data_IF_172721457626
#
_entry.id   IF_172721457626
#
_cell.length_a   1.000
_cell.length_b   1.000
_cell.length_c   1.000
_cell.angle_alpha   90.00
_cell.angle_beta   90.00
_cell.angle_gamma   90.00
#
_symmetry.space_group_name_H-M   'P 1'
#
loop_
_entity.id
_entity.type
_entity.pdbx_description
1 polymer ?
#
# COMPACT_ATOMS: atom_id res chain seq x y z
N UNK A 1 10.64 11.69 14.90
CA UNK A 1 10.11 10.25 16.14
C UNK A 1 10.49 9.26 15.48
N UNK A 2 10.65 8.35 14.10
CA UNK A 2 10.93 7.34 14.10
C UNK A 2 12.97 6.77 14.81
N UNK A 3 12.99 7.58 14.07
CA UNK A 3 14.82 7.78 14.26
C UNK A 3 14.72 8.39 15.69
N UNK A 4 14.38 9.08 16.56
CA UNK A 4 14.43 9.22 17.52
C UNK A 4 14.46 8.49 18.89
N UNK A 5 13.24 7.86 18.51
CA UNK A 5 12.83 6.97 19.28
C UNK A 5 14.02 5.78 19.43
N UNK A 6 14.59 5.59 18.13
CA UNK A 6 16.27 4.55 18.06
C UNK A 6 17.60 5.67 18.48
N UNK A 7 17.35 6.47 18.97
CA UNK A 7 18.49 7.56 19.18
C UNK A 7 19.67 7.94 18.21
N UNK A 8 18.50 7.75 16.78
CA UNK A 8 19.65 8.30 15.43
C UNK A 8 19.19 9.31 15.28
N UNK A 9 20.12 10.10 14.91
CA UNK A 9 20.12 11.29 14.34
C UNK A 9 19.96 11.44 12.68
N UNK A 10 18.85 12.02 12.85
CA UNK A 10 18.47 12.29 11.00
C UNK A 10 17.97 13.81 11.02
N UNK A 11 18.11 14.18 9.77
CA UNK A 11 17.57 15.09 9.71
C UNK A 11 17.13 15.06 7.83
N UNK A 12 16.12 16.26 7.44
CA UNK A 12 16.11 16.30 6.49
C UNK A 12 16.30 17.34 5.62
N UNK A 13 17.42 17.66 4.46
CA UNK A 13 17.20 18.60 3.47
C UNK A 13 16.42 18.55 2.59
N UNK A 14 15.68 20.08 2.71
CA UNK A 14 14.83 20.15 1.59
C UNK A 14 14.48 21.60 1.06
N UNK A 15 14.08 22.00 0.20
CA UNK A 15 14.23 23.70 -0.38
C UNK A 15 14.17 24.88 0.68
N UNK A 16 13.19 24.56 1.54
CA UNK A 16 13.55 25.46 2.62
C UNK A 16 14.32 24.67 4.09
N UNK A 17 14.89 23.93 3.77
CA UNK A 17 15.75 23.57 5.32
C UNK A 17 16.06 24.47 6.21
N UNK A 18 16.07 24.56 7.45
CA UNK A 18 16.25 25.36 8.36
C UNK A 18 18.09 25.07 8.51
N UNK A 19 18.64 26.79 8.33
CA UNK A 19 19.52 26.48 8.76
C UNK A 19 20.85 25.49 9.54
N UNK A 20 19.93 25.10 11.15
CA UNK A 20 20.42 24.58 12.06
C UNK A 20 20.77 22.76 11.22
N UNK A 21 19.61 22.37 9.82
CA UNK A 21 19.71 20.92 9.73
C UNK A 21 20.89 20.76 8.50
N UNK A 22 21.26 22.09 7.80
CA UNK A 22 22.16 22.48 6.90
C UNK A 22 23.37 22.23 7.66
N UNK A 23 23.54 22.94 8.74
CA UNK A 23 24.64 23.06 9.64
C UNK A 23 25.28 21.59 9.86
N UNK A 24 24.15 20.85 10.72
CA UNK A 24 24.60 19.52 11.43
C UNK A 24 24.81 18.95 9.61
N UNK A 25 24.45 18.78 8.63
CA UNK A 25 24.90 17.78 7.83
C UNK A 25 26.71 18.33 7.72
N UNK A 26 26.49 19.48 6.99
CA UNK A 26 27.97 20.05 7.02
C UNK A 26 29.09 20.13 8.00
N UNK A 27 28.50 19.61 9.42
CA UNK A 27 29.87 19.47 10.38
C UNK A 27 29.58 17.59 11.18
N UNK A 28 28.94 16.96 9.91
CA UNK A 28 29.08 15.25 9.86
C UNK A 28 28.23 14.70 11.06
N UNK A 29 27.56 15.58 11.75
CA UNK A 29 27.08 15.87 13.35
C UNK A 29 25.76 14.66 12.73
N UNK A 30 25.33 14.19 11.68
CA UNK A 30 24.05 13.34 11.56
C UNK A 30 24.09 12.19 11.19
N UNK A 31 23.53 10.91 11.38
CA UNK A 31 23.42 9.41 10.89
C UNK A 31 22.95 9.47 10.08
N UNK A 32 21.81 10.09 9.50
CA UNK A 32 20.94 10.32 8.36
C UNK A 32 20.63 11.33 7.94
N UNK A 33 20.93 11.52 6.25
CA UNK A 33 20.56 12.39 5.83
C UNK A 33 19.33 12.64 4.51
N UNK A 34 18.09 12.70 4.66
CA UNK A 34 16.89 12.78 4.05
C UNK A 34 16.95 13.91 2.93
N UNK A 35 16.88 13.98 1.70
CA UNK A 35 17.44 14.76 0.64
C UNK A 35 17.06 14.38 -0.38
N UNK A 36 15.48 15.02 -1.00
CA UNK A 36 15.10 14.73 -2.11
C UNK A 36 15.93 15.11 -3.73
N UNK A 37 15.69 14.65 -4.58
CA UNK A 37 16.30 14.60 -5.94
C UNK A 37 15.80 16.30 -6.76
N UNK A 38 15.11 16.98 -6.25
CA UNK A 38 15.10 18.15 -6.99
C UNK A 38 16.33 19.11 -6.29
N UNK A 39 16.94 18.70 -5.12
CA UNK A 39 17.50 19.58 -4.56
C UNK A 39 19.28 19.43 -4.39
N UNK A 40 19.09 17.96 -4.48
CA UNK A 40 20.34 17.36 -4.72
C UNK A 40 21.49 18.01 -6.09
N UNK A 41 21.45 19.04 -5.90
CA UNK A 41 22.30 20.06 -7.57
C UNK A 41 23.01 21.31 -6.87
N UNK A 42 24.01 21.58 -7.13
CA UNK A 42 24.68 23.14 -6.43
C UNK A 42 25.06 22.85 -5.43
N UNK A 43 24.89 23.73 -4.64
CA UNK A 43 25.53 24.27 -2.98
C UNK A 43 25.34 22.88 -2.15
N UNK A 44 24.19 22.05 -2.72
CA UNK A 44 23.83 20.95 -1.76
C UNK A 44 24.49 19.81 -2.18
N UNK A 45 24.85 19.62 -3.16
CA UNK A 45 26.04 18.56 -4.09
C UNK A 45 27.36 18.48 -3.63
N UNK A 46 27.71 20.15 -3.68
CA UNK A 46 29.11 20.37 -3.19
C UNK A 46 29.42 20.24 -1.51
N UNK A 47 28.15 20.23 -1.09
CA UNK A 47 28.31 20.22 0.33
C UNK A 47 28.68 18.63 1.09
N UNK A 48 27.85 17.96 0.48
CA UNK A 48 27.66 16.39 0.48
C UNK A 48 29.55 15.97 0.03
N UNK A 49 29.71 16.08 -1.23
CA UNK A 49 31.03 15.83 -1.98
C UNK A 49 32.37 16.48 -0.35
N UNK A 50 32.47 17.20 -0.03
CA UNK A 50 32.99 17.96 0.97
C UNK A 50 33.47 16.28 2.16
N UNK A 51 32.03 15.79 2.03
CA UNK A 51 31.71 14.71 2.97
C UNK A 51 31.88 13.32 2.70
N UNK A 52 32.29 13.11 1.23
CA UNK A 52 31.93 11.86 0.75
C UNK A 52 32.98 10.99 1.63
N UNK A 53 34.13 11.24 2.15
CA UNK A 53 34.75 10.53 3.12
C UNK A 53 34.03 9.93 4.51
N UNK A 54 32.72 10.70 4.63
CA UNK A 54 32.45 10.02 5.68
C UNK A 54 30.80 9.12 5.19
N UNK A 55 30.42 9.73 4.31
CA UNK A 55 28.98 8.75 3.49
C UNK A 55 30.27 7.48 3.65
N UNK A 56 29.27 6.12 4.25
CA UNK A 56 29.37 4.60 4.16
C UNK A 56 28.29 4.11 3.36
N UNK A 57 27.04 5.28 2.99
CA UNK A 57 26.57 4.20 2.15
C UNK A 57 25.02 4.98 1.53
N UNK A 58 24.85 5.38 0.50
CA UNK A 58 23.74 5.54 -0.45
C UNK A 58 22.53 4.92 -1.04
N UNK A 59 21.75 5.63 -0.36
CA UNK A 59 20.23 5.20 -0.42
C UNK A 59 19.15 5.37 -1.20
N UNK A 60 18.49 4.84 -2.33
CA UNK A 60 17.59 5.08 -2.98
C UNK A 60 16.49 4.37 -3.16
N UNK A 61 15.24 5.30 -2.14
CA UNK A 61 14.02 4.47 -2.18
C UNK A 61 13.33 4.83 -3.07
N UNK A 62 11.90 4.03 -3.24
CA UNK A 62 11.40 3.48 -4.25
C UNK A 62 12.03 3.64 -5.59
N UNK A 63 13.44 3.42 -6.40
CA UNK A 63 13.78 3.35 -6.89
C UNK A 63 13.42 3.05 -8.52
N UNK A 64 12.10 2.14 -8.27
CA UNK A 64 10.94 1.76 -9.78
C UNK A 64 10.98 3.24 -10.33
N UNK A 65 10.99 4.42 -9.63
CA UNK A 65 10.86 6.11 -10.02
C UNK A 65 11.87 6.00 -11.33
N UNK A 66 13.38 5.92 -10.98
CA UNK A 66 14.06 5.46 -12.18
C UNK A 66 13.79 5.82 -13.35
N UNK A 67 13.28 4.25 -13.46
CA UNK A 67 12.76 3.54 -14.60
C UNK A 67 11.63 4.25 -15.54
N UNK A 68 10.23 3.93 -14.34
CA UNK A 68 9.08 4.97 -14.73
C UNK A 68 9.41 5.81 -14.89
N UNK A 69 9.24 7.10 -14.29
CA UNK A 69 9.12 8.55 -14.46
C UNK A 69 10.54 9.19 -14.97
N UNK A 70 12.00 8.41 -15.01
CA UNK A 70 13.15 8.65 -15.42
C UNK A 70 12.70 9.56 -16.96
N UNK A 71 11.64 8.60 -17.92
CA UNK A 71 11.61 8.84 -19.26
C UNK A 71 10.62 10.49 -19.92
N UNK A 72 9.52 10.74 -18.86
CA UNK A 72 8.35 11.60 -19.12
C UNK A 72 8.56 12.44 -17.71
N UNK A 73 8.68 12.26 -16.58
CA UNK A 73 7.72 13.05 -15.72
C UNK A 73 8.55 13.95 -14.77
N UNK A 74 9.62 13.24 -14.22
CA UNK A 74 10.74 13.82 -13.36
C UNK A 74 12.10 13.57 -13.84
N UNK A 75 12.48 14.80 -14.47
CA UNK A 75 14.20 14.64 -15.29
C UNK A 75 15.20 14.65 -13.98
N UNK A 76 14.81 14.08 -13.12
CA UNK A 76 15.41 14.72 -11.41
C UNK A 76 16.01 13.14 -11.41
N UNK A 77 15.39 12.45 -11.57
CA UNK A 77 15.74 10.79 -10.97
C UNK A 77 17.05 10.79 -12.63
N UNK A 78 16.66 11.30 -13.69
CA UNK A 78 18.25 10.68 -14.17
C UNK A 78 19.60 10.81 -13.85
N UNK A 79 19.76 12.12 -12.69
CA UNK A 79 20.72 13.01 -12.08
C UNK A 79 21.39 11.60 -11.28
N UNK A 80 20.40 10.69 -10.86
CA UNK A 80 20.44 9.14 -9.88
C UNK A 80 22.10 8.39 -10.51
N UNK A 81 22.58 8.75 -11.80
CA UNK A 81 23.27 8.15 -12.26
C UNK A 81 24.65 8.69 -12.18
N UNK A 82 23.97 10.16 -12.15
CA UNK A 82 25.44 11.17 -11.87
C UNK A 82 26.03 11.34 -10.83
N UNK A 83 24.76 10.98 -9.49
CA UNK A 83 25.27 10.66 -8.02
C UNK A 83 25.95 9.69 -7.87
N UNK A 84 25.34 8.42 -8.52
CA UNK A 84 25.96 7.16 -7.78
C UNK A 84 27.48 7.10 -8.86
N UNK A 85 27.74 7.81 -9.92
CA UNK A 85 28.90 8.28 -10.28
C UNK A 85 29.97 8.90 -9.72
N UNK A 86 29.43 10.42 -8.81
CA UNK A 86 29.95 10.78 -8.41
C UNK A 86 30.57 11.16 -6.69
N UNK A 87 30.02 9.39 -6.55
CA UNK A 87 30.00 8.98 -4.99
C UNK A 87 30.48 7.03 -5.42
N UNK A 88 31.36 7.17 -6.49
CA UNK A 88 31.61 6.06 -6.84
C UNK A 88 32.40 5.21 -6.05
N UNK A 89 32.91 5.38 -4.79
CA UNK A 89 33.53 5.08 -4.00
C UNK A 89 32.32 4.26 -2.22
N UNK A 90 31.20 4.78 -2.57
CA UNK A 90 30.53 4.69 -1.59
C UNK A 90 29.58 3.12 -2.07
N UNK A 91 29.03 1.98 -1.40
CA UNK A 91 27.90 1.44 -1.48
C UNK A 91 26.46 1.77 -1.46
N UNK A 92 25.76 1.63 -2.67
CA UNK A 92 25.03 1.80 -3.19
C UNK A 92 23.61 0.51 -2.64
N UNK A 93 22.60 0.91 -2.29
CA UNK A 93 21.47 0.11 -1.97
C UNK A 93 20.10 1.23 -2.54
N UNK A 94 19.47 0.09 -3.03
CA UNK A 94 18.29 0.25 -4.20
C UNK A 94 17.22 -0.31 -3.58
N UNK A 95 16.44 0.51 -3.14
CA UNK A 95 14.70 -0.12 -2.66
C UNK A 95 13.43 0.31 -3.33
N UNK A 96 12.86 -1.00 -3.64
CA UNK A 96 11.72 -0.89 -4.15
C UNK A 96 11.13 -1.66 -3.73
N UNK A 97 9.34 -1.54 -3.84
CA UNK A 97 8.66 -2.41 -3.24
C UNK A 97 8.65 -3.68 -4.87
N UNK A 98 8.54 -3.47 -5.65
CA UNK A 98 7.92 -3.18 -7.25
C UNK A 98 9.09 -3.08 -8.34
N UNK A 99 10.41 -4.14 -8.32
CA UNK A 99 11.55 -4.78 -8.84
C UNK A 99 10.86 -5.70 -10.20
N UNK A 100 9.96 -5.23 -11.34
CA UNK A 100 9.65 -6.24 -11.98
C UNK A 100 11.03 -6.21 -13.14
N UNK A 101 10.87 -7.74 -14.00
CA UNK A 101 12.09 -7.87 -14.84
C UNK A 101 12.20 -6.51 -15.93
N UNK A 102 11.76 -5.91 -16.21
CA UNK A 102 11.79 -4.83 -17.08
C UNK A 102 12.36 -3.38 -16.01
N UNK A 103 11.52 -3.36 -14.88
CA UNK A 103 12.09 -2.05 -14.20
C UNK A 103 13.62 -2.92 -13.53
N UNK A 104 13.89 -4.02 -13.49
CA UNK A 104 15.45 -4.22 -13.39
C UNK A 104 16.21 -3.68 -14.67
N UNK A 105 16.02 -4.66 -15.65
CA UNK A 105 16.98 -3.94 -16.92
C UNK A 105 17.03 -2.76 -17.05
N UNK A 106 16.30 -1.64 -16.43
CA UNK A 106 16.06 -0.86 -16.79
C UNK A 106 16.96 0.11 -15.81
N UNK A 107 17.18 -0.34 -14.69
CA UNK A 107 17.81 -0.11 -13.22
C UNK A 107 19.32 0.01 -13.67
N UNK A 108 19.63 -1.60 -14.08
CA UNK A 108 20.56 -2.25 -14.61
C UNK A 108 21.27 -1.11 -15.82
N UNK A 109 20.94 -0.65 -16.72
CA UNK A 109 20.31 0.22 -17.97
C UNK A 109 21.03 1.47 -17.63
N UNK A 110 20.32 2.26 -17.00
CA UNK A 110 20.19 3.56 -16.51
C UNK A 110 20.74 3.76 -15.42
N UNK A 111 21.58 3.38 -14.54
CA UNK A 111 22.49 3.30 -13.18
C UNK A 111 23.70 2.73 -13.33
N UNK A 112 24.13 2.03 -14.63
CA UNK A 112 25.05 1.35 -14.96
C UNK A 112 25.92 -0.04 -13.65
N UNK A 113 24.89 -0.41 -13.44
CA UNK A 113 25.03 -1.35 -12.97
C UNK A 113 26.01 -2.91 -12.93
N UNK A 114 26.77 -2.98 -12.18
CA UNK A 114 27.55 -4.67 -12.08
C UNK A 114 26.78 -5.56 -12.58
N UNK A 115 27.65 -6.52 -12.83
CA UNK A 115 26.91 -7.93 -12.86
C UNK A 115 27.07 -8.43 -11.92
N UNK A 116 27.93 -8.23 -10.74
CA UNK A 116 28.04 -8.45 -9.39
C UNK A 116 27.11 -7.77 -8.17
N UNK A 117 26.28 -6.86 -8.52
CA UNK A 117 25.09 -6.19 -7.94
C UNK A 117 24.23 -7.29 -7.38
N UNK A 118 24.21 -7.53 -6.06
CA UNK A 118 23.28 -8.44 -5.12
C UNK A 118 22.08 -8.66 -4.98
N UNK A 119 21.23 -9.21 -5.88
CA UNK A 119 19.83 -8.42 -5.92
C UNK A 119 19.09 -9.50 -4.09
N UNK A 120 18.69 -9.26 -3.43
CA UNK A 120 18.07 -9.38 -2.08
C UNK A 120 16.56 -9.13 -2.56
N UNK A 121 15.22 -9.90 -3.14
CA UNK A 121 14.23 -10.04 -3.69
C UNK A 121 13.24 -11.00 -2.62
N UNK A 122 12.21 -10.84 -2.39
CA UNK A 122 11.24 -11.65 -1.34
C UNK A 122 9.73 -11.46 -2.17
N UNK A 123 9.02 -12.44 -2.49
CA UNK A 123 7.77 -12.33 -2.73
C UNK A 123 6.68 -11.34 -2.05
N UNK A 124 6.00 -10.66 -1.98
CA UNK A 124 5.42 -9.59 -1.66
C UNK A 124 3.96 -10.20 -0.50
N UNK A 125 4.24 -11.74 -0.90
CA UNK A 125 3.03 -12.35 -0.22
C UNK A 125 2.28 -11.95 1.18
N UNK A 126 0.68 -11.81 1.72
CA UNK A 126 0.41 -11.75 2.11
C UNK A 126 -0.69 -13.31 2.51
N UNK A 127 -0.12 -14.36 3.35
CA UNK A 127 -0.67 -15.32 3.34
C UNK A 127 -2.31 -15.15 3.94
N UNK A 128 -2.54 -14.62 4.81
CA UNK A 128 -2.70 -13.93 5.46
C UNK A 128 -4.14 -13.17 5.46
N UNK A 129 -4.23 -12.53 3.89
CA UNK A 129 -5.31 -11.59 3.23
C UNK A 129 -6.18 -12.52 2.24
N UNK A 130 -7.75 -12.92 2.60
CA UNK A 130 -8.47 -13.52 1.40
C UNK A 130 -8.65 -12.28 0.58
N UNK A 131 -8.62 -12.97 -0.79
CA UNK A 131 -8.97 -11.73 -1.75
C UNK A 131 -10.43 -12.66 -2.52
N UNK A 132 -11.08 -11.29 -2.10
CA UNK A 132 -12.47 -11.53 -2.98
C UNK A 132 -12.53 -10.57 -3.70
N UNK A 133 -13.16 -10.90 -5.17
CA UNK A 133 -13.51 -10.37 -6.02
C UNK A 133 -14.68 -10.63 -6.59
N UNK A 134 -15.57 -8.96 -6.39
CA UNK A 134 -17.10 -9.38 -6.88
C UNK A 134 -17.70 -9.98 -8.43
N UNK A 135 -17.96 -10.66 -8.80
CA UNK A 135 -18.60 -10.69 -10.11
C UNK A 135 -19.60 -9.84 -10.62
N UNK A 136 -20.63 -9.97 -9.43
CA UNK A 136 -21.96 -9.54 -9.92
C UNK A 136 -21.98 -7.87 -9.67
N UNK A 137 -21.26 -7.17 -9.54
CA UNK A 137 -21.02 -5.24 -8.92
C UNK A 137 -22.33 -4.72 -9.09
N UNK A 138 -23.47 -4.56 -8.28
CA UNK A 138 -25.09 -4.44 -8.55
C UNK A 138 -24.71 -2.62 -9.14
N UNK A 139 -25.89 -1.79 -9.26
CA UNK A 139 -25.84 -0.70 -10.12
C UNK A 139 -25.74 0.32 -8.38
N UNK A 140 -26.01 0.02 -7.35
CA UNK A 140 -26.42 1.32 -6.42
C UNK A 140 -25.04 0.23 -5.66
N UNK A 141 -24.58 1.39 -4.72
CA UNK A 141 -23.19 1.38 -3.83
C UNK A 141 -24.24 0.66 -2.85
N UNK A 142 -25.24 0.78 -1.83
CA UNK A 142 -26.32 0.00 -1.28
C UNK A 142 -26.28 -1.86 -1.38
N UNK A 143 -26.51 -1.85 -2.12
CA UNK A 143 -26.64 -3.24 -2.66
C UNK A 143 -25.31 -4.12 -2.42
N UNK A 144 -24.30 -3.40 -2.61
CA UNK A 144 -23.16 -3.64 -2.81
C UNK A 144 -22.31 -4.31 -1.80
N UNK A 145 -22.62 -2.71 -0.70
CA UNK A 145 -22.28 -2.59 0.39
C UNK A 145 -22.92 -2.38 1.86
N UNK A 146 -23.96 -3.32 1.53
CA UNK A 146 -24.97 -3.53 2.94
C UNK A 146 -24.66 -3.86 3.78
N UNK A 147 -23.79 -5.06 3.72
CA UNK A 147 -23.48 -5.61 5.03
C UNK A 147 -22.15 -5.14 5.67
N UNK A 148 -21.47 -4.10 5.11
CA UNK A 148 -20.36 -3.46 5.81
C UNK A 148 -21.39 -2.26 6.35
N UNK A 149 -23.08 -2.08 6.07
CA UNK A 149 -23.36 -0.84 7.16
C UNK A 149 -23.73 -1.95 7.53
N UNK A 150 -24.68 -3.10 7.87
CA UNK A 150 -24.91 -3.47 8.82
C UNK A 150 -23.91 -3.74 10.09
N UNK A 151 -22.86 -4.20 9.55
CA UNK A 151 -22.01 -4.80 10.51
C UNK A 151 -21.28 -3.29 11.22
N UNK A 152 -21.29 -2.10 10.61
CA UNK A 152 -20.96 -0.89 11.47
C UNK A 152 -22.02 -0.35 12.74
N UNK A 153 -23.60 -0.58 12.19
CA UNK A 153 -24.42 -0.93 12.67
C UNK A 153 -24.40 -2.11 13.90
N UNK A 154 -24.20 -2.79 13.96
CA UNK A 154 -24.12 -3.77 15.39
C UNK A 154 -22.18 -4.02 15.57
N UNK A 155 -21.85 -3.50 15.12
CA UNK A 155 -20.29 -3.52 15.99
C UNK A 155 -19.85 -1.72 16.43
N UNK A 156 -20.52 -1.21 16.09
CA UNK A 156 -19.90 0.34 16.58
C UNK A 156 -18.66 0.32 16.99
N UNK A 157 -18.31 0.75 17.97
CA UNK A 157 -16.86 1.43 18.19
C UNK A 157 -16.14 -0.34 17.62
N UNK A 158 -16.49 -1.45 18.07
CA UNK A 158 -15.84 -2.33 17.61
C UNK A 158 -15.75 -2.72 16.13
N UNK A 159 -16.57 -2.30 15.28
CA UNK A 159 -16.77 -2.71 14.16
C UNK A 159 -14.98 -2.43 13.22
N UNK A 160 -14.26 -3.82 12.51
CA UNK A 160 -12.71 -3.79 12.23
C UNK A 160 -12.51 -2.98 11.19
N UNK A 161 -11.68 -2.65 11.80
CA UNK A 161 -10.88 -1.19 10.58
C UNK A 161 -10.81 -1.21 9.37
N UNK A 162 -11.51 -0.64 8.65
CA UNK A 162 -11.77 -0.51 7.28
C UNK A 162 -11.18 0.30 6.40
N UNK A 163 -10.64 0.31 5.06
CA UNK A 163 -10.55 1.31 4.06
C UNK A 163 -10.73 0.89 2.80
N UNK A 164 -12.04 1.62 2.22
CA UNK A 164 -12.56 1.87 0.80
C UNK A 164 -11.26 2.85 -0.38
N UNK A 165 -10.96 1.92 -0.96
CA UNK A 165 -10.26 2.20 -1.83
C UNK A 165 -11.22 2.72 -3.57
N UNK A 166 -11.26 3.98 -3.66
CA UNK A 166 -12.23 4.67 -4.28
C UNK A 166 -11.22 4.98 -5.87
N UNK A 167 -11.74 4.57 -6.82
CA UNK A 167 -10.80 5.32 -8.14
C UNK A 167 -11.12 6.85 -8.11
N UNK A 168 -11.81 7.19 -7.63
CA UNK A 168 -11.33 8.81 -7.87
C UNK A 168 -12.10 9.91 -6.47
N UNK A 169 -11.76 10.81 -6.14
CA UNK A 169 -12.38 11.94 -5.57
C UNK A 169 -14.07 11.89 -5.74
N UNK A 170 -14.99 11.74 -6.53
CA UNK A 170 -16.15 11.92 -6.84
C UNK A 170 -16.21 10.65 -6.24
N UNK A 171 -16.25 9.21 -6.57
CA UNK A 171 -16.57 8.07 -6.22
C UNK A 171 -16.27 7.76 -4.88
N UNK A 172 -15.26 8.44 -3.93
CA UNK A 172 -15.00 8.43 -2.65
C UNK A 172 -15.84 8.98 -1.73
N UNK A 173 -16.22 10.22 -2.48
CA UNK A 173 -17.52 11.34 -2.13
C UNK A 173 -18.65 10.63 -2.13
N UNK A 174 -19.08 9.96 -2.95
CA UNK A 174 -20.18 9.14 -3.08
C UNK A 174 -20.35 8.06 -2.44
N UNK A 175 -19.54 7.04 -1.60
CA UNK A 175 -19.63 6.10 -1.37
C UNK A 175 -19.42 7.14 0.18
N UNK A 176 -18.75 8.03 0.63
CA UNK A 176 -18.66 8.66 1.54
C UNK A 176 -20.05 9.02 2.35
N UNK A 177 -20.82 10.00 1.58
CA UNK A 177 -21.98 10.30 2.06
C UNK A 177 -22.74 9.36 1.59
N UNK A 178 -23.38 8.03 1.10
CA UNK A 178 -23.86 7.26 1.27
C UNK A 178 -23.71 6.50 2.60
N UNK A 179 -22.76 5.91 3.21
CA UNK A 179 -22.51 5.84 4.47
C UNK A 179 -22.93 6.75 5.62
N UNK A 180 -22.84 7.81 5.30
CA UNK A 180 -22.94 9.32 6.52
C UNK A 180 -24.39 9.22 6.17
N UNK A 181 -25.31 9.13 5.36
CA UNK A 181 -26.34 9.14 5.38
C UNK A 181 -27.48 8.17 5.67
N UNK A 182 -27.13 6.91 5.13
CA UNK A 182 -27.43 5.69 5.85
C UNK A 182 -27.48 5.14 7.21
N UNK A 183 -26.35 5.39 7.82
CA UNK A 183 -25.75 5.46 9.64
C UNK A 183 -26.98 6.47 10.36
N UNK A 184 -26.34 7.86 9.47
CA UNK A 184 -27.21 9.05 10.64
C UNK A 184 -25.95 9.37 12.06
N UNK A 185 -26.86 9.11 12.89
CA UNK A 185 -26.15 8.99 14.40
C UNK A 185 -25.28 8.02 14.19
N UNK A 186 -25.57 6.93 13.77
CA UNK A 186 -24.86 5.72 14.22
C UNK A 186 -23.38 5.95 13.63
N UNK A 187 -22.98 7.41 12.70
CA UNK A 187 -21.74 7.41 12.11
C UNK A 187 -20.79 8.50 13.18
N UNK A 188 -21.26 8.30 14.41
CA UNK A 188 -20.79 9.16 15.37
C UNK A 188 -21.05 8.50 16.63
N UNK A 189 -19.76 8.85 17.74
CA UNK A 189 -19.84 8.14 18.77
C UNK A 189 -20.69 8.51 19.65
N UNK A 190 -21.41 8.53 20.42
CA UNK A 190 -21.90 8.86 21.76
C UNK A 190 -23.51 9.37 20.92
N UNK A 191 -23.89 8.89 19.68
CA UNK A 191 -24.79 10.07 18.53
C UNK A 191 -24.61 11.45 18.48
N UNK A 192 -23.67 11.62 18.92
CA UNK A 192 -23.03 13.20 18.98
C UNK A 192 -22.24 13.72 18.07
N UNK A 193 -23.40 14.26 16.62
CA UNK A 193 -23.09 14.84 15.83
C UNK A 193 -21.85 15.67 15.82
N UNK A 194 -20.44 15.59 16.03
CA UNK A 194 -19.58 16.45 16.51
C UNK A 194 -18.26 16.04 15.59
N UNK A 195 -17.13 16.79 14.74
CA UNK A 195 -16.03 16.26 14.08
C UNK A 195 -15.42 15.39 14.92
N UNK A 196 -15.17 14.92 16.20
CA UNK A 196 -14.49 14.73 17.14
C UNK A 196 -15.11 13.54 17.14
N UNK A 197 -16.13 13.08 16.87
CA UNK A 197 -17.00 11.95 17.36
C UNK A 197 -17.57 11.00 16.00
N UNK A 198 -16.60 11.49 14.96
CA UNK A 198 -17.09 11.08 13.54
C UNK A 198 -16.38 9.40 13.64
N UNK A 199 -16.84 8.19 13.53
CA UNK A 199 -16.81 6.83 12.72
C UNK A 199 -15.91 6.89 11.79
N UNK A 200 -16.57 7.65 10.95
CA UNK A 200 -16.20 7.46 9.00
C UNK A 200 -15.62 8.22 8.38
N UNK A 201 -14.71 9.01 7.59
CA UNK A 201 -14.00 9.90 7.76
C UNK A 201 -13.90 9.17 6.13
N UNK A 202 -13.69 10.56 5.00
CA UNK A 202 -13.10 10.41 3.82
C UNK A 202 -11.59 10.98 4.05
N UNK A 203 -10.46 10.57 3.30
CA UNK A 203 -9.31 10.98 2.75
C UNK A 203 -9.20 10.90 1.47
N UNK A 204 -8.29 11.95 0.85
CA UNK A 204 -8.24 11.94 -0.71
C UNK A 204 -6.74 13.20 -0.53
N UNK A 205 -6.53 13.68 -2.04
CA UNK A 205 -5.69 14.60 -2.15
C UNK A 205 -5.73 15.97 -2.00
N UNK A 206 -7.08 16.33 -2.53
CA UNK A 206 -7.31 17.94 -1.63
C UNK A 206 -8.02 18.01 0.17
N UNK A 207 -7.80 16.51 0.23
CA UNK A 207 -8.20 16.82 1.45
C UNK A 207 -6.90 17.78 2.78
N UNK A 208 -7.33 18.81 3.36
CA UNK A 208 -6.64 19.85 4.06
C UNK A 208 -5.52 19.74 5.02
N UNK A 209 -4.42 20.07 5.47
CA UNK A 209 -3.30 19.96 6.04
C UNK A 209 -4.33 19.24 7.31
N UNK A 210 -5.26 19.95 7.69
CA UNK A 210 -5.71 20.31 9.47
C UNK A 210 -6.31 18.50 9.90
N UNK A 211 -7.13 18.64 8.60
CA UNK A 211 -8.22 17.63 8.59
C UNK A 211 -7.45 16.21 8.07
N UNK A 212 -6.05 16.11 7.35
CA UNK A 212 -5.30 15.32 7.08
C UNK A 212 -4.77 14.31 8.37
N UNK A 213 -3.91 15.47 8.89
CA UNK A 213 -3.54 15.26 10.53
C UNK A 213 -4.06 14.16 11.41
N UNK A 214 -5.80 15.26 11.58
CA UNK A 214 -6.40 14.50 12.63
C UNK A 214 -7.37 12.93 12.24
N UNK A 215 -7.44 12.90 10.95
CA UNK A 215 -8.01 12.00 10.42
C UNK A 215 -6.65 10.56 10.63
N UNK A 216 -5.55 10.80 10.12
CA UNK A 216 -4.21 9.80 10.24
C UNK A 216 -3.79 9.55 11.76
N UNK A 217 -4.19 10.83 12.25
CA UNK A 217 -3.56 10.61 13.99
C UNK A 217 -4.89 9.78 14.62
N UNK A 218 -6.38 9.91 14.17
CA UNK A 218 -7.38 9.51 14.83
C UNK A 218 -7.58 7.69 14.12
N UNK A 219 -7.28 8.15 13.37
CA UNK A 219 -6.93 6.09 12.34
C UNK A 219 -5.95 5.10 12.86
N UNK A 220 -4.71 5.57 13.05
CA UNK A 220 -3.51 4.95 13.74
C UNK A 220 -4.09 4.61 14.77
N UNK A 221 -4.06 4.82 15.44
CA UNK A 221 -4.42 3.85 17.47
C UNK A 221 -5.24 3.06 17.13
N UNK A 222 -5.07 2.07 17.92
CA UNK A 222 -5.91 1.18 17.83
C UNK A 222 -7.31 1.02 18.54
N UNK A 223 -6.95 1.88 19.78
CA UNK A 223 -8.00 2.86 20.50
C UNK A 223 -8.48 3.60 20.35
N UNK A 224 -8.50 4.35 18.69
CA UNK A 224 -9.16 5.37 18.10
C UNK A 224 -10.52 5.03 17.90
N UNK A 225 -11.43 6.60 17.42
CA UNK A 225 -12.39 6.63 16.90
C UNK A 225 -12.84 6.12 15.80
N UNK A 226 -12.09 6.61 14.74
CA UNK A 226 -12.21 6.29 13.24
C UNK A 226 -11.92 4.72 12.91
N UNK A 227 -12.71 4.12 12.17
CA UNK A 227 -13.27 2.88 12.11
C UNK A 227 -13.32 2.48 10.55
N UNK A 228 -14.01 3.68 9.92
CA UNK A 228 -14.29 3.22 8.62
C UNK A 228 -13.52 4.38 7.92
N UNK A 229 -12.76 4.68 7.31
CA UNK A 229 -12.09 5.30 5.66
C UNK A 229 -12.41 4.99 4.79
N UNK A 230 -13.02 5.90 3.45
CA UNK A 230 -13.35 6.24 2.25
C UNK A 230 -12.36 7.08 1.55
N UNK A 231 -11.23 6.60 0.98
CA UNK A 231 -10.16 6.73 0.43
C UNK A 231 -9.61 6.52 -0.79
N UNK A 232 -8.84 7.78 -1.54
CA UNK A 232 -8.16 7.37 -2.90
C UNK A 232 -6.67 7.21 -2.58
N UNK A 233 -6.14 6.76 -3.61
CA UNK A 233 -4.78 6.01 -3.52
C UNK A 233 -3.77 6.86 -2.73
N UNK A 234 -4.06 8.01 -2.14
CA UNK A 234 -3.44 9.07 -1.28
C UNK A 234 -3.11 8.49 -0.03
N UNK A 235 -4.49 7.99 0.27
CA UNK A 235 -4.56 7.11 1.73
C UNK A 235 -3.80 6.27 2.26
N UNK A 236 -2.82 6.30 2.98
CA UNK A 236 -1.03 5.49 3.28
C UNK A 236 -0.32 5.14 2.67
N UNK A 237 0.13 6.06 1.99
CA UNK A 237 1.68 6.70 1.48
C UNK A 237 2.23 6.90 2.74
N UNK A 238 3.49 6.35 3.57
CA UNK A 238 4.35 6.05 4.58
C UNK A 238 3.78 5.95 5.86
N UNK A 239 2.15 5.23 5.68
CA UNK A 239 1.40 4.92 7.10
C UNK A 239 1.33 3.51 7.24
N UNK A 240 1.91 3.08 8.64
CA UNK A 240 1.70 1.97 9.19
C UNK A 240 0.34 1.92 9.84
N UNK A 241 -0.53 1.28 9.86
CA UNK A 241 -1.68 0.68 10.40
C UNK A 241 -1.67 -0.70 10.78
N UNK A 242 -1.40 -1.41 11.63
CA UNK A 242 -1.28 -2.45 11.80
C UNK A 242 -2.53 -3.39 11.51
N UNK A 243 -3.59 -2.97 12.04
CA UNK A 243 -4.93 -3.55 12.69
C UNK A 243 -5.96 -3.51 11.36
N UNK A 244 -6.01 -3.02 10.17
CA UNK A 244 -6.46 -2.92 9.12
C UNK A 244 -7.72 -4.11 8.86
N UNK A 245 -8.48 -4.81 8.83
CA UNK A 245 -8.97 -5.65 8.47
C UNK A 245 -9.66 -6.11 7.59
N UNK A 246 -10.26 -5.10 7.28
CA UNK A 246 -11.39 -4.89 5.53
C UNK A 246 -10.32 -3.74 4.87
N UNK A 247 -9.81 -4.59 3.61
CA UNK A 247 -9.70 -3.28 2.07
C UNK A 247 -10.56 -4.07 1.15
N UNK A 248 -11.40 -2.36 1.04
CA UNK A 248 -12.47 -2.51 -0.37
C UNK A 248 -11.72 -1.44 -1.40
N UNK A 249 -11.79 -2.71 -2.19
CA UNK A 249 -11.89 -1.68 -3.57
C UNK A 249 -13.02 -1.22 -4.20
N UNK A 250 -13.34 -0.24 -4.06
CA UNK A 250 -14.93 0.18 -4.75
C UNK A 250 -14.01 1.01 -6.33
N UNK A 251 -14.36 -0.06 -7.13
CA UNK A 251 -13.50 -0.03 -8.29
C UNK A 251 -12.69 -0.66 -8.93
N UNK A 252 -12.44 -1.15 -9.99
CA UNK A 252 -11.07 -1.67 -10.35
C UNK A 252 -9.83 -1.07 -9.85
N UNK A 253 -8.69 -0.80 -9.62
CA UNK A 253 -7.69 -0.14 -9.07
C UNK A 253 -6.79 -0.11 -10.42
N UNK A 254 -5.85 0.83 -10.68
CA UNK A 254 -5.37 1.62 -11.83
C UNK A 254 -4.61 0.20 -12.57
N UNK A 255 -3.53 -0.64 -11.53
CA UNK A 255 -2.48 -1.83 -12.06
C UNK A 255 -2.58 -2.82 -11.21
N UNK A 256 -2.50 -3.27 -11.67
CA UNK A 256 -1.94 -4.57 -10.25
C UNK A 256 -0.97 -4.49 -9.67
N UNK A 257 0.11 -3.25 -9.81
CA UNK A 257 0.83 -2.91 -8.35
C UNK A 257 -0.14 -1.96 -7.55
N UNK A 258 -0.68 -0.90 -7.92
CA UNK A 258 -1.99 -0.53 -6.92
C UNK A 258 -3.01 -1.33 -6.23
N UNK A 259 -3.15 -2.54 -6.82
CA UNK A 259 -4.10 -3.26 -6.44
C UNK A 259 -3.71 -4.66 -5.11
N UNK A 260 -1.97 -4.62 -5.15
CA UNK A 260 -1.65 -5.37 -4.55
C UNK A 260 -0.76 -3.90 -3.21
N UNK A 261 -0.67 -2.98 -3.56
CA UNK A 261 -0.57 -2.08 -2.87
C UNK A 261 -1.57 -1.61 -2.01
N UNK A 262 -2.97 -1.47 -1.74
CA UNK A 262 -4.12 -1.45 -1.74
C UNK A 262 -4.23 -2.64 -0.55
N UNK A 263 -4.35 -3.75 -1.43
CA UNK A 263 -4.37 -5.25 -0.87
C UNK A 263 -2.88 -5.26 0.43
N UNK A 264 -2.16 -4.73 0.37
CA UNK A 264 -1.36 -4.75 1.28
C UNK A 264 -1.39 -3.98 2.76
N UNK A 265 -2.23 -3.41 2.50
CA UNK A 265 -2.62 -2.73 4.27
C UNK A 265 -3.21 -3.69 4.96
N UNK A 266 -4.24 -4.68 4.20
CA UNK A 266 -5.03 -5.33 4.92
C UNK A 266 -3.92 -6.37 5.99
N UNK A 267 -4.64 -6.62 7.68
CA UNK A 267 -3.82 -7.67 8.34
C UNK A 267 -2.50 -7.57 8.55
N UNK A 268 -2.01 -6.80 8.68
CA UNK A 268 -0.26 -6.38 8.94
C UNK A 268 0.07 -6.83 10.28
N UNK A 269 -0.68 -6.59 11.73
CA UNK A 269 -0.65 -7.40 12.49
C UNK A 269 -0.24 -9.06 12.50
N UNK A 270 -0.55 -9.98 11.00
CA UNK A 270 -0.55 -11.23 10.85
C UNK A 270 -2.37 -11.70 11.15
N UNK A 271 -3.02 -11.20 11.72
CA UNK A 271 -4.42 -11.61 12.37
C UNK A 271 -4.98 -11.35 10.21
N UNK A 272 -6.19 -12.42 10.22
CA UNK A 272 -6.97 -12.48 9.20
C UNK A 272 -7.76 -11.43 8.36
N UNK A 273 -6.68 -11.01 7.16
CA UNK A 273 -7.55 -9.72 6.53
C UNK A 273 -8.46 -9.89 5.58
N UNK A 274 -9.34 -9.57 5.21
CA UNK A 274 -10.10 -9.50 3.78
C UNK A 274 -10.10 -8.30 2.83
N UNK A 275 -9.89 -8.81 1.69
CA UNK A 275 -9.34 -7.62 0.81
C UNK A 275 -10.87 -8.16 -0.35
N UNK A 276 -11.55 -7.04 -0.48
CA UNK A 276 -13.04 -7.33 -1.21
C UNK A 276 -12.88 -6.03 -2.55
N UNK A 277 -13.16 -6.53 -3.79
CA UNK A 277 -12.52 -6.12 -4.89
C UNK A 277 -13.87 -5.63 -5.81
N UNK A 278 -14.55 -4.32 -5.90
CA UNK A 278 -15.65 -4.39 -6.91
C UNK A 278 -15.74 -3.65 -7.95
N UNK A 279 -15.54 -4.76 -9.03
CA UNK A 279 -14.81 -4.46 -10.53
C UNK A 279 -16.00 -3.77 -11.20
N UNK A 280 -16.80 -2.98 -11.29
CA UNK A 280 -17.56 -2.15 -12.14
C UNK A 280 -17.43 -1.75 -13.39
N UNK A 281 -17.84 -1.52 -14.85
CA UNK A 281 -17.66 -0.91 -16.19
C UNK A 281 -17.06 -0.04 -16.30
N UNK A 282 -17.76 1.19 -15.95
CA UNK A 282 -16.59 2.30 -15.65
C UNK A 282 -14.83 2.29 -14.79
N UNK A 283 -15.02 1.61 -14.00
CA UNK A 283 -13.72 1.49 -13.35
C UNK A 283 -13.10 0.65 -14.03
N UNK A 284 -13.49 0.09 -14.47
CA UNK A 284 -12.23 -1.12 -15.72
C UNK A 284 -12.13 -0.20 -16.78
N UNK A 285 -12.67 0.51 -17.15
CA UNK A 285 -11.90 1.70 -18.63
C UNK A 285 -10.71 2.54 -18.30
N UNK A 286 -10.25 3.14 -16.62
CA UNK A 286 -9.20 2.97 -16.44
C UNK A 286 -7.91 2.30 -16.19
N UNK A 287 -8.40 1.10 -16.09
CA UNK A 287 -7.10 -0.44 -15.35
C UNK A 287 -6.58 -0.96 -16.57
N UNK A 288 -5.06 -1.33 -16.24
CA UNK A 288 -4.47 -1.89 -17.15
C UNK A 288 -5.33 -3.13 -17.38
N UNK A 289 -5.21 -3.61 -18.83
CA UNK A 289 -5.54 -4.41 -19.47
C UNK A 289 -4.98 -6.09 -18.44
N UNK A 290 -3.42 -6.08 -18.16
CA UNK A 290 -3.25 -7.08 -16.94
C UNK A 290 -3.91 -7.66 -15.79
N UNK A 291 -4.36 -6.39 -15.26
CA UNK A 291 -5.23 -6.23 -13.94
C UNK A 291 -7.02 -6.73 -14.70
N UNK A 292 -7.33 -6.21 -15.44
CA UNK A 292 -9.03 -6.66 -16.02
C UNK A 292 -8.57 -8.32 -16.23
N UNK A 293 -7.81 -8.47 -17.15
CA UNK A 293 -7.83 -10.00 -17.21
C UNK A 293 -7.61 -11.00 -16.24
N UNK A 294 -6.91 -10.49 -15.47
CA UNK A 294 -6.69 -11.40 -13.66
C UNK A 294 -8.09 -11.62 -12.69
N UNK A 295 -8.85 -10.23 -13.18
CA UNK A 295 -10.04 -9.52 -11.77
C UNK A 295 -11.14 -10.36 -12.91
N UNK A 296 -11.33 -10.23 -14.22
CA UNK A 296 -12.48 -11.13 -14.82
C UNK A 296 -11.97 -13.00 -15.17
N UNK A 297 -10.69 -13.28 -15.05
CA UNK A 297 -10.38 -14.59 -15.19
C UNK A 297 -10.88 -15.40 -14.05
N UNK A 298 -10.37 -17.48 -13.72
CA UNK A 298 -11.13 -18.11 -13.33
C UNK A 298 -9.59 -18.93 -12.54
N UNK A 299 -8.31 -18.22 -12.98
CA UNK A 299 -7.05 -18.37 -11.80
C UNK A 299 -7.16 -17.31 -10.91
N UNK A 300 -6.39 -18.79 -9.71
CA UNK A 300 -6.60 -18.16 -8.38
C UNK A 300 -5.59 -16.50 -8.45
N UNK A 301 -6.22 -15.39 -7.83
CA UNK A 301 -5.79 -14.00 -8.21
C UNK A 301 -4.35 -13.97 -7.30
N UNK A 302 -4.17 -14.27 -6.26
CA UNK A 302 -2.43 -14.51 -5.81
C UNK A 302 -1.89 -15.27 -6.54
N UNK A 303 -2.03 -16.23 -7.15
CA UNK A 303 -0.63 -17.05 -7.82
C UNK A 303 -0.71 -16.43 -8.85
N UNK A 304 -1.24 -15.54 -9.77
CA UNK A 304 -1.57 -14.86 -10.73
C UNK A 304 -0.87 -13.41 -10.72
N UNK A 305 -1.16 -12.89 -9.58
CA UNK A 305 -0.72 -11.39 -9.10
C UNK A 305 1.00 -11.51 -8.85
N UNK A 306 1.17 -12.76 -7.72
CA UNK A 306 2.42 -12.97 -7.55
C UNK A 306 3.67 -13.18 -8.84
N UNK A 307 2.78 -14.37 -9.36
CA UNK A 307 4.01 -14.61 -10.80
C UNK A 307 3.98 -13.30 -11.65
N UNK A 308 3.63 -12.27 -11.21
CA UNK A 308 4.40 -10.85 -12.11
C UNK A 308 5.28 -10.24 -11.17
N UNK A 309 5.13 -10.61 -10.21
CA UNK A 309 6.62 -9.80 -8.77
C UNK A 309 7.73 -11.28 -8.90
N UNK A 310 7.32 -12.34 -9.03
CA UNK A 310 8.22 -13.19 -9.02
C UNK A 310 9.74 -12.87 -10.00
N UNK A 311 10.69 -12.84 -9.66
CA UNK A 311 12.12 -12.67 -10.60
C UNK A 311 12.72 -13.73 -10.49
N UNK A 312 13.84 -14.09 -10.98
CA UNK A 312 14.87 -15.05 -11.33
C UNK A 312 15.39 -15.72 -10.24
N UNK A 313 15.29 -16.59 -9.54
CA UNK A 313 16.07 -16.78 -8.44
C UNK A 313 15.61 -16.66 -7.03
N UNK A 314 14.17 -16.17 -7.36
CA UNK A 314 13.50 -16.20 -5.60
C UNK A 314 12.79 -17.13 -5.37
N UNK A 315 12.74 -17.41 -4.24
CA UNK A 315 12.07 -18.98 -3.35
C UNK A 315 9.99 -18.42 -3.71
N UNK A 316 9.82 -19.52 -5.06
CA UNK A 316 8.59 -19.26 -5.09
C UNK A 316 7.93 -19.30 -3.68
N UNK A 317 7.38 -18.78 -2.86
CA UNK A 317 6.42 -18.86 -1.96
C UNK A 317 5.16 -19.17 -2.84
N UNK A 318 5.25 -20.54 -3.05
CA UNK A 318 4.15 -20.61 -4.33
C UNK A 318 3.01 -21.63 -2.86
N UNK A 319 2.21 -20.85 -2.72
CA UNK A 319 0.30 -21.28 -2.61
C UNK A 319 1.13 -23.22 -2.50
N UNK A 320 0.78 -23.92 -1.87
CA UNK A 320 1.27 -25.13 -1.55
C UNK A 320 -0.67 -25.18 -1.75
N UNK A 321 -1.03 -25.35 -3.24
CA UNK A 321 -2.56 -25.43 -3.09
C UNK A 321 -3.53 -27.04 -2.81
N UNK A 322 -2.89 -27.65 -1.90
CA UNK A 322 -3.25 -28.88 -0.80
C UNK A 322 -4.69 -28.92 -0.35
N UNK A 323 -5.52 -29.41 -1.38
CA UNK A 323 -6.49 -29.60 -0.44
C UNK A 323 -6.62 -29.84 1.04
N UNK A 324 -7.81 -29.92 1.89
CA UNK A 324 -7.61 -30.12 3.33
C UNK A 324 -7.77 -31.87 2.69
N UNK A 325 -6.59 -32.24 3.77
CA UNK A 325 -6.53 -33.83 4.00
C UNK A 325 -7.43 -34.76 4.60
N UNK A 326 -8.69 -34.17 5.12
CA UNK A 326 -9.48 -34.41 6.37
C UNK A 326 -11.25 -34.13 5.86
N UNK A 327 -11.47 -35.68 5.68
CA UNK A 327 -13.25 -35.25 4.80
C UNK A 327 -14.12 -35.21 5.83
N UNK A 328 -13.72 -34.89 6.95
CA UNK A 328 -14.38 -34.39 8.31
C UNK A 328 -14.14 -33.17 8.95
N UNK A 329 -14.16 -32.00 8.22
CA UNK A 329 -14.07 -30.73 8.43
C UNK A 329 -15.31 -29.83 8.75
N UNK A 330 -15.94 -29.70 9.74
CA UNK A 330 -16.80 -28.64 10.68
C UNK A 330 -16.61 -27.32 9.65
N UNK A 331 -15.74 -27.10 10.24
CA UNK A 331 -14.89 -25.66 9.79
C UNK A 331 -13.55 -25.45 9.56
N UNK A 332 -13.59 -25.47 7.68
CA UNK A 332 -12.32 -25.64 6.96
C UNK A 332 -11.90 -24.11 7.05
N UNK A 333 -10.35 -24.00 7.38
CA UNK A 333 -9.61 -23.05 7.12
C UNK A 333 -8.56 -23.31 6.76
N UNK A 334 -7.84 -24.57 5.51
CA UNK A 334 -7.53 -24.66 4.43
C UNK A 334 -6.66 -23.70 3.67
N UNK A 335 -5.61 -23.97 2.98
CA UNK A 335 -4.44 -23.00 2.36
C UNK A 335 -5.36 -22.33 0.98
N UNK A 336 -6.26 -23.46 0.47
CA UNK A 336 -7.21 -23.16 -0.97
C UNK A 336 -8.53 -21.96 -0.04
N UNK A 337 -9.04 -22.28 1.26
CA UNK A 337 -10.28 -21.38 1.74
C UNK A 337 -9.58 -20.43 2.03
N UNK A 338 -8.53 -20.04 2.45
CA UNK A 338 -7.99 -18.68 3.12
C UNK A 338 -7.62 -18.16 1.96
N UNK A 339 -6.66 -18.56 0.72
CA UNK A 339 -6.25 -17.89 -0.49
C UNK A 339 -7.25 -16.68 -1.36
N UNK A 340 -7.88 -17.59 -1.00
CA UNK A 340 -9.13 -16.27 -2.92
C UNK A 340 -10.55 -16.61 -2.97
N UNK A 341 -11.16 -15.79 -3.41
CA UNK A 341 -12.65 -16.55 -3.77
C UNK A 341 -12.75 -17.90 -4.85
N UNK A 342 -11.55 -17.66 -5.56
CA UNK A 342 -12.01 -18.53 -7.08
C UNK A 342 -11.15 -20.11 -6.24
N UNK A 343 -10.24 -19.99 -5.85
CA UNK A 343 -10.02 -21.09 -4.66
C UNK A 343 -10.61 -21.88 -3.86
N UNK A 344 -11.89 -20.81 -2.95
CA UNK A 344 -12.76 -21.59 -2.24
C UNK A 344 -13.71 -22.08 -3.20
N UNK A 345 -13.94 -21.70 -3.88
CA UNK A 345 -15.14 -22.06 -5.29
C UNK A 345 -14.78 -23.25 -5.86
N UNK A 346 -13.32 -23.73 -6.02
CA UNK A 346 -12.72 -24.72 -6.19
C UNK A 346 -11.85 -25.82 -5.13
N UNK A 347 -12.75 -25.35 -4.10
CA UNK A 347 -12.09 -26.31 -2.60
C UNK A 347 -13.33 -27.62 -2.55
N UNK A 348 -12.94 -28.40 -2.38
CA UNK A 348 -14.11 -29.44 -2.06
C UNK A 348 -14.25 -29.30 -0.79
N UNK A 349 -14.03 -28.26 0.19
CA UNK A 349 -14.52 -27.95 1.43
C UNK A 349 -15.08 -26.62 1.84
N UNK A 350 -16.03 -26.61 0.57
CA UNK A 350 -16.46 -24.92 0.20
C UNK A 350 -18.29 -25.29 0.65
N UNK A 351 -18.85 -26.50 0.80
CA UNK A 351 -20.18 -26.38 1.32
C UNK A 351 -19.98 -26.74 3.09
N UNK A 352 -18.75 -26.77 3.80
CA UNK A 352 -18.95 -27.01 5.27
C UNK A 352 -18.06 -25.79 5.36
N UNK A 353 -18.17 -24.87 5.07
CA UNK A 353 -18.22 -23.47 6.15
C UNK A 353 -18.78 -22.76 5.83
N UNK A 354 -19.84 -22.90 6.98
CA UNK A 354 -20.87 -22.26 7.61
C UNK A 354 -20.98 -20.91 7.40
N UNK A 355 -19.81 -19.63 7.67
CA UNK A 355 -20.18 -18.77 7.29
C UNK A 355 -18.63 -18.17 6.94
N UNK A 356 -17.60 -17.56 6.16
CA UNK A 356 -16.34 -17.22 6.20
C UNK A 356 -16.22 -15.89 6.60
N UNK A 357 -17.52 -15.02 6.33
CA UNK A 357 -17.57 -13.69 6.75
C UNK A 357 -18.49 -13.70 7.36
#
# INVERSE_FOLDING_TARGET
MALESKKIRGTAIMKDAPAEDIKAMKDGNVDIVFVSPEILKGKTLDDLRLLESQICLLVFDECHCISEWGLDFRPEYRKVADIISLFASCPTLLLTATATEKIQEDLYSLLALDNDTKVVAVLPDRPNVYLHVEKKVKQEIGDNLAWLLDLIKDKQELTPKTIIYCTNIYNCNSVYMWLMEELGKCAYHHEEEKLQNRFIEMFHSRTDTKTAERVLTNFKLQSNKIRVICATVAFGIGINIPDVEYVINWGAPVSVMTFWQETGRCGRDGRQGLCITYPYGRSLLGSEEQLKSILKGDICYRRKILSMFTLKGMEKGLLKTKDCESEKCESCSCERCCCCSICFENCKCKGKVKSKF
#
